data_IF_865256244800
#
_entry.id   IF_865256244800
#
_cell.length_a   1.000
_cell.length_b   1.000
_cell.length_c   1.000
_cell.angle_alpha   90.00
_cell.angle_beta   90.00
_cell.angle_gamma   90.00
#
_symmetry.space_group_name_H-M   'P 1'
#
loop_
_entity.id
_entity.type
_entity.pdbx_description
1 polymer ?
#
# COMPACT_ATOMS: atom_id res chain seq x y z
N UNK A 1 -24.99 16.90 39.83
CA UNK A 1 -24.90 16.05 38.74
C UNK A 1 -23.90 16.68 37.63
N UNK A 2 -22.97 16.01 37.32
CA UNK A 2 -21.96 16.36 36.20
C UNK A 2 -22.11 15.85 35.14
N UNK A 3 -21.87 16.72 33.93
CA UNK A 3 -22.02 15.87 32.91
C UNK A 3 -21.32 15.02 33.00
N UNK A 4 -20.92 13.73 32.00
CA UNK A 4 -20.08 13.08 32.12
C UNK A 4 -19.49 13.54 30.30
N UNK A 5 -18.91 14.11 30.16
CA UNK A 5 -18.17 14.66 28.83
C UNK A 5 -17.39 13.23 28.57
N UNK A 6 -17.87 12.37 27.95
CA UNK A 6 -16.78 11.25 27.88
C UNK A 6 -16.58 12.00 26.09
N UNK A 7 -15.42 12.38 26.03
CA UNK A 7 -14.63 12.98 24.83
C UNK A 7 -14.28 12.08 24.19
N UNK A 8 -15.11 12.30 22.51
CA UNK A 8 -15.06 10.78 21.63
C UNK A 8 -13.50 11.15 21.88
N UNK A 9 -12.95 9.88 21.59
CA UNK A 9 -11.88 9.75 21.30
C UNK A 9 -11.66 9.09 19.77
N UNK A 10 -11.59 9.93 18.78
CA UNK A 10 -10.96 9.81 17.38
C UNK A 10 -10.51 8.53 17.14
N UNK A 11 -11.17 7.85 16.92
CA UNK A 11 -10.74 6.50 16.52
C UNK A 11 -9.65 6.73 14.70
N UNK A 12 -8.63 6.46 15.70
CA UNK A 12 -7.52 6.43 13.99
C UNK A 12 -8.15 5.49 13.66
N UNK A 13 -8.44 5.85 11.81
CA UNK A 13 -8.49 4.16 10.75
C UNK A 13 -7.58 3.23 11.18
N UNK A 14 -8.10 2.32 11.07
CA UNK A 14 -6.80 0.95 11.06
C UNK A 14 -6.22 1.07 9.96
N UNK A 15 -4.76 0.81 9.57
CA UNK A 15 -4.38 0.41 8.42
C UNK A 15 -5.06 -1.05 8.11
N UNK A 16 -5.18 -0.84 6.28
CA UNK A 16 -5.05 -2.07 5.88
C UNK A 16 -4.18 -3.03 6.27
N UNK A 17 -4.25 -4.48 5.76
CA UNK A 17 -3.39 -5.85 6.34
C UNK A 17 -3.57 -6.22 5.17
N UNK A 18 -2.35 -6.91 4.35
CA UNK A 18 -2.39 -7.87 3.67
C UNK A 18 -1.47 -9.20 4.16
N UNK A 19 -1.84 -10.19 4.31
CA UNK A 19 -1.17 -11.42 4.91
C UNK A 19 -1.00 -12.38 3.62
N UNK A 20 0.05 -12.98 3.38
CA UNK A 20 0.91 -13.49 2.52
C UNK A 20 2.03 -14.13 3.01
N UNK A 21 2.24 -15.46 2.22
CA UNK A 21 3.00 -16.68 2.59
C UNK A 21 4.01 -16.44 1.45
N UNK A 22 5.43 -16.30 1.96
CA UNK A 22 6.52 -15.81 1.11
C UNK A 22 6.85 -17.47 0.40
N UNK A 23 6.97 -17.21 -1.17
CA UNK A 23 6.90 -18.38 -1.81
C UNK A 23 8.34 -18.58 -2.46
N UNK A 24 8.33 -19.92 -2.84
CA UNK A 24 9.69 -20.31 -3.35
C UNK A 24 10.22 -19.04 -4.73
N UNK A 25 9.05 -19.33 -5.06
CA UNK A 25 9.06 -18.10 -6.35
C UNK A 25 9.79 -16.32 -6.14
N UNK A 26 9.31 -16.09 -5.00
CA UNK A 26 9.81 -14.71 -5.21
C UNK A 26 11.10 -14.78 -4.05
N UNK A 27 11.73 -15.88 -4.02
CA UNK A 27 13.45 -16.11 -3.53
C UNK A 27 13.99 -16.03 -5.11
N UNK A 28 15.63 -15.85 -4.20
CA UNK A 28 17.10 -15.79 -5.22
C UNK A 28 17.86 -17.10 -5.25
N UNK A 29 18.84 -17.28 -5.78
CA UNK A 29 20.05 -17.81 -5.46
C UNK A 29 20.98 -18.05 -3.91
N UNK A 30 20.77 -17.02 -2.95
CA UNK A 30 20.67 -16.56 -1.69
C UNK A 30 20.12 -17.62 -0.71
N UNK A 31 18.61 -17.63 -1.10
CA UNK A 31 17.72 -18.54 -0.25
C UNK A 31 16.80 -17.67 0.22
N UNK A 32 17.24 -15.83 0.27
CA UNK A 32 15.83 -15.15 0.38
C UNK A 32 15.22 -14.41 -0.61
N UNK A 33 14.08 -13.79 -0.11
CA UNK A 33 13.61 -12.72 -0.93
C UNK A 33 14.19 -12.15 -2.14
N UNK A 34 14.37 -11.92 -3.04
CA UNK A 34 14.57 -11.19 -3.87
C UNK A 34 14.25 -9.78 -4.19
N UNK A 35 15.06 -8.87 -3.94
CA UNK A 35 15.06 -7.47 -3.47
C UNK A 35 13.94 -6.80 -3.96
N UNK A 36 14.02 -7.06 -5.63
CA UNK A 36 12.63 -6.49 -6.33
C UNK A 36 11.37 -6.96 -6.07
N UNK A 37 11.15 -8.28 -4.91
CA UNK A 37 10.21 -8.72 -4.89
C UNK A 37 8.80 -8.41 -3.45
N UNK A 38 9.86 -7.10 -2.84
CA UNK A 38 9.09 -6.84 -1.66
C UNK A 38 8.54 -5.41 -2.25
N UNK A 39 8.72 -4.87 -3.48
CA UNK A 39 7.76 -4.02 -4.31
C UNK A 39 6.65 -5.03 -4.85
N UNK A 40 7.18 -5.74 -5.50
CA UNK A 40 5.73 -6.81 -5.81
C UNK A 40 4.50 -6.78 -5.03
N UNK A 41 5.26 -7.39 -3.53
CA UNK A 41 4.87 -7.64 -2.18
C UNK A 41 3.23 -6.95 -1.72
N UNK A 42 4.42 -5.29 -1.96
CA UNK A 42 3.35 -4.44 -1.52
C UNK A 42 2.52 -3.65 -2.26
N UNK A 43 2.94 -3.84 -3.45
CA UNK A 43 1.94 -4.04 -4.96
C UNK A 43 0.49 -4.80 -4.79
N UNK A 44 0.86 -6.03 -4.47
CA UNK A 44 -0.57 -7.02 -4.49
C UNK A 44 -1.31 -6.39 -3.10
N UNK A 45 -0.23 -5.93 -1.86
CA UNK A 45 -1.19 -4.95 -0.92
C UNK A 45 -1.65 -3.98 -1.03
N UNK A 46 -1.44 -3.31 -2.08
CA UNK A 46 -2.02 -2.09 -2.65
C UNK A 46 -3.45 -2.39 -3.09
N UNK A 47 -3.10 -3.38 -4.33
CA UNK A 47 -4.21 -4.22 -4.96
C UNK A 47 -5.47 -4.45 -3.76
N UNK A 48 -4.92 -5.06 -3.23
CA UNK A 48 -6.08 -5.58 -1.87
C UNK A 48 -6.96 -4.69 -1.51
N UNK A 49 -6.28 -3.65 -0.85
CA UNK A 49 -6.79 -2.42 -0.08
C UNK A 49 -7.49 -1.72 -1.08
N UNK A 50 -7.11 -1.56 -1.99
CA UNK A 50 -7.91 -0.77 -3.32
C UNK A 50 -9.57 -1.63 -3.44
N UNK A 51 -9.27 -3.12 -3.75
CA UNK A 51 -10.69 -4.13 -4.03
C UNK A 51 -11.07 -3.90 -2.46
N UNK A 52 -10.30 -4.03 -1.37
CA UNK A 52 -11.18 -3.54 -0.29
C UNK A 52 -12.27 -2.67 0.01
N UNK A 53 -12.30 -1.58 -0.28
CA UNK A 53 -12.86 -0.60 -0.91
C UNK A 53 -13.63 -0.43 -1.93
N UNK A 54 -13.85 -1.17 -2.64
CA UNK A 54 -15.14 -1.42 -3.41
C UNK A 54 -14.44 -0.84 -4.86
N UNK A 55 -12.85 -0.27 -5.16
CA UNK A 55 -12.56 -0.06 -6.42
C UNK A 55 -12.26 -1.40 -7.51
N UNK A 56 -13.10 -1.02 -8.66
CA UNK A 56 -12.63 -2.41 -9.61
C UNK A 56 -11.46 -2.15 -9.94
N UNK A 57 -10.89 -2.98 -9.68
CA UNK A 57 -9.12 -3.34 -10.20
C UNK A 57 -9.25 -3.46 -11.84
N UNK A 58 -9.59 -4.14 -12.60
CA UNK A 58 -10.19 -4.54 -13.49
C UNK A 58 -9.89 -2.97 -14.59
N UNK A 59 -11.17 -1.86 -14.04
CA UNK A 59 -11.13 -0.73 -14.65
C UNK A 59 -9.96 0.16 -14.35
N UNK A 60 -9.41 -0.08 -13.29
CA UNK A 60 -8.64 0.80 -12.25
C UNK A 60 -7.49 0.88 -12.77
N UNK A 61 -6.65 -0.54 -13.71
CA UNK A 61 -5.34 -1.10 -14.11
C UNK A 61 -5.89 -0.87 -15.90
N UNK A 62 -6.92 -0.75 -15.83
CA UNK A 62 -7.31 -0.49 -17.68
C UNK A 62 -6.93 1.20 -18.28
N UNK A 63 -6.93 1.40 -19.17
CA UNK A 63 -6.87 2.54 -19.35
C UNK A 63 -7.40 3.12 -20.01
N UNK A 64 -8.67 3.99 -19.09
CA UNK A 64 -10.02 4.19 -19.26
C UNK A 64 -9.99 6.04 -19.53
N UNK A 65 -8.65 6.70 -19.74
CA UNK A 65 -8.24 7.72 -20.05
C UNK A 65 -7.80 8.26 -18.34
N UNK A 66 -7.38 7.78 -17.75
CA UNK A 66 -7.06 8.00 -16.41
C UNK A 66 -6.06 6.89 -16.04
N UNK A 67 -5.06 7.10 -15.39
CA UNK A 67 -3.73 6.27 -15.23
C UNK A 67 -3.11 7.07 -14.04
N UNK A 68 -2.84 6.00 -13.14
CA UNK A 68 -2.13 6.52 -11.69
C UNK A 68 -0.40 5.59 -11.79
N UNK A 69 0.26 6.24 -12.21
CA UNK A 69 1.76 5.26 -12.74
C UNK A 69 2.19 5.56 -11.12
N UNK A 70 3.61 4.54 -11.00
CA UNK A 70 4.68 5.16 -9.90
C UNK A 70 5.49 6.21 -10.12
N UNK A 71 5.37 6.85 -9.88
CA UNK A 71 6.86 8.59 -10.22
C UNK A 71 7.45 8.05 -9.05
N UNK A 72 7.96 7.79 -7.65
CA UNK A 72 9.22 7.15 -7.54
C UNK A 72 8.62 5.46 -6.36
N UNK A 73 9.93 5.03 -6.17
CA UNK A 73 9.52 4.19 -4.70
C UNK A 73 11.04 3.99 -4.01
N UNK A 74 11.26 3.93 -2.83
CA UNK A 74 11.75 3.55 -2.09
C UNK A 74 11.52 2.21 -1.17
N UNK A 75 12.32 1.85 -0.93
CA UNK A 75 12.72 0.16 -0.33
C UNK A 75 14.03 0.50 0.84
N UNK A 76 13.59 0.03 2.19
CA UNK A 76 14.45 -0.21 3.54
C UNK A 76 14.29 -1.48 3.41
N UNK A 77 16.01 -2.34 3.36
CA UNK A 77 15.75 -4.11 3.50
C UNK A 77 15.85 -3.66 5.20
N UNK A 78 15.22 -4.56 6.08
CA UNK A 78 15.85 -5.03 7.74
C UNK A 78 16.30 -6.21 7.81
N UNK A 79 15.20 -6.80 7.14
CA UNK A 79 15.55 -8.51 7.81
C UNK A 79 15.55 -9.46 6.58
N UNK A 80 16.10 -10.72 6.11
CA UNK A 80 15.64 -11.20 5.27
C UNK A 80 14.47 -12.27 5.70
N UNK A 81 13.25 -12.06 4.28
CA UNK A 81 12.83 -13.16 4.47
C UNK A 81 12.69 -14.36 3.38
N UNK A 82 12.13 -15.56 4.23
CA UNK A 82 12.33 -17.18 3.47
C UNK A 82 11.21 -17.94 2.77
N UNK A 83 11.61 -18.62 2.11
CA UNK A 83 10.36 -19.35 1.86
C UNK A 83 9.57 -20.27 2.62
N UNK A 84 8.04 -20.22 2.44
CA UNK A 84 7.09 -20.31 3.74
C UNK A 84 7.04 -19.30 5.62
N UNK A 85 7.85 -18.01 5.33
CA UNK A 85 7.71 -17.27 6.16
C UNK A 85 6.20 -16.45 5.55
N UNK A 86 5.13 -16.30 6.95
CA UNK A 86 4.12 -15.56 6.92
C UNK A 86 4.66 -13.86 6.87
N UNK A 87 3.99 -13.45 6.30
CA UNK A 87 4.00 -11.97 6.52
C UNK A 87 3.12 -11.19 6.32
N UNK A 88 3.32 -9.96 6.72
CA UNK A 88 1.55 -8.76 6.70
C UNK A 88 2.28 -7.73 6.85
N UNK A 89 1.54 -7.21 5.38
CA UNK A 89 1.86 -6.01 4.87
C UNK A 89 1.06 -5.00 5.37
N UNK A 90 1.17 -3.76 5.93
CA UNK A 90 0.14 -2.78 6.50
C UNK A 90 0.35 -1.74 5.22
N UNK A 91 -0.81 -1.29 4.69
CA UNK A 91 -0.95 -0.25 3.91
C UNK A 91 -1.62 1.03 4.03
N UNK A 92 -0.61 2.59 4.08
CA UNK A 92 -0.94 3.59 4.82
C UNK A 92 -0.82 4.60 3.60
N UNK A 93 -1.94 4.71 2.80
CA UNK A 93 -1.71 5.82 1.99
C UNK A 93 -2.17 7.20 2.54
N UNK A 94 -1.28 8.66 1.76
CA UNK A 94 -1.77 9.95 2.29
C UNK A 94 -1.66 10.74 1.11
N UNK A 95 -2.53 11.62 0.93
CA UNK A 95 -2.52 12.82 -0.09
C UNK A 95 -1.26 13.35 0.00
N UNK A 96 -0.43 13.65 -1.21
CA UNK A 96 0.77 14.67 -1.22
C UNK A 96 0.15 16.02 -1.94
N UNK A 97 -1.09 15.75 -3.06
CA UNK A 97 -1.43 16.90 -3.89
C UNK A 97 -3.37 16.70 -4.22
N UNK A 98 -3.83 17.75 -4.60
CA UNK A 98 -4.85 17.61 -5.16
C UNK A 98 -4.92 16.01 -6.69
N UNK A 99 -3.64 15.74 -6.82
CA UNK A 99 -3.28 14.96 -8.07
C UNK A 99 -2.09 13.74 -7.87
N UNK A 100 -1.67 13.72 -6.15
CA UNK A 100 -0.91 12.85 -6.01
C UNK A 100 -1.27 12.02 -4.23
N UNK A 101 -0.64 10.84 -4.24
CA UNK A 101 -0.48 10.07 -3.00
C UNK A 101 0.80 9.91 -2.79
N UNK A 102 1.33 9.02 -1.63
CA UNK A 102 2.31 8.45 -1.64
C UNK A 102 1.06 6.87 -0.65
N UNK A 103 1.90 6.02 -0.59
CA UNK A 103 1.57 5.07 0.11
C UNK A 103 3.02 4.58 1.07
N UNK A 104 2.82 4.40 2.03
CA UNK A 104 3.64 3.66 3.36
C UNK A 104 3.50 2.30 3.65
N UNK A 105 4.29 1.45 3.31
CA UNK A 105 4.42 -0.41 3.30
C UNK A 105 4.97 -0.99 4.71
N UNK A 106 4.68 -1.04 5.59
CA UNK A 106 5.53 -1.83 6.59
C UNK A 106 5.47 -3.11 6.07
N UNK A 107 6.21 -4.22 6.47
CA UNK A 107 6.30 -5.81 6.10
C UNK A 107 6.83 -6.21 7.26
N UNK A 108 5.64 -7.14 7.97
CA UNK A 108 6.53 -7.61 9.34
C UNK A 108 6.30 -9.24 9.03
N UNK A 109 7.03 -9.93 9.39
CA UNK A 109 7.30 -11.38 9.78
C UNK A 109 5.92 -11.95 10.63
N UNK A 110 5.10 -12.56 10.67
CA UNK A 110 4.23 -13.11 11.74
C UNK A 110 4.89 -13.48 12.67
N UNK A 111 4.94 -13.67 13.78
CA UNK A 111 5.40 -14.15 15.34
C UNK A 111 7.28 -13.58 15.61
N UNK A 112 6.93 -12.61 14.90
CA UNK A 112 7.87 -11.54 15.01
C UNK A 112 7.56 -9.96 15.41
N UNK A 113 6.63 -9.72 16.05
CA UNK A 113 5.88 -8.52 16.01
C UNK A 113 6.73 -7.36 16.37
N UNK A 114 6.60 -5.85 16.13
CA UNK A 114 7.37 -5.12 15.85
C UNK A 114 8.51 -5.04 15.37
N UNK A 115 9.03 -6.22 14.72
CA UNK A 115 10.09 -6.13 13.95
C UNK A 115 9.83 -6.27 12.57
N UNK A 116 9.85 -5.46 12.04
CA UNK A 116 9.99 -5.03 10.37
C UNK A 116 10.87 -5.16 9.30
N UNK A 117 10.60 -6.47 8.80
CA UNK A 117 11.36 -6.81 7.86
C UNK A 117 11.87 -6.16 6.36
N UNK A 118 10.91 -5.14 6.17
CA UNK A 118 11.19 -4.43 5.13
C UNK A 118 10.28 -3.21 5.58
N UNK A 119 10.69 -1.63 4.85
CA UNK A 119 9.68 -0.40 4.92
C UNK A 119 9.78 -0.06 3.63
N UNK A 120 8.55 0.32 2.70
CA UNK A 120 8.40 0.53 1.70
C UNK A 120 7.77 2.23 1.12
N UNK A 121 8.00 2.95 0.56
CA UNK A 121 7.59 3.67 0.27
C UNK A 121 7.11 4.17 -1.31
N UNK A 122 6.23 4.49 -2.04
CA UNK A 122 5.71 4.60 -3.22
C UNK A 122 5.02 5.51 -3.48
N UNK A 123 5.22 6.70 -4.72
CA UNK A 123 4.38 8.05 -4.88
C UNK A 123 3.80 7.71 -6.14
N UNK A 124 2.54 8.12 -6.26
CA UNK A 124 1.61 7.58 -7.20
C UNK A 124 0.78 9.49 -7.84
N UNK A 125 0.76 9.71 -9.20
CA UNK A 125 0.20 10.91 -9.88
C UNK A 125 -0.46 10.21 -10.84
N UNK A 126 -1.63 11.01 -10.46
CA UNK A 126 -3.00 10.58 -11.31
C UNK A 126 -2.78 11.79 -12.74
N UNK A 127 -2.41 10.74 -14.04
CA UNK A 127 -2.53 11.01 -15.12
C UNK A 127 -3.78 10.73 -16.27
N UNK A 128 -4.00 12.39 -16.58
CA UNK A 128 -4.82 11.86 -18.02
C UNK A 128 -3.86 11.37 -19.09
N UNK A 129 -4.10 10.20 -19.64
CA UNK A 129 -3.70 9.17 -20.91
C UNK A 129 -3.82 10.04 -22.32
N UNK A 130 -4.96 11.19 -22.30
CA UNK A 130 -5.35 11.08 -23.78
C UNK A 130 -4.08 12.76 -23.34
N UNK A 131 -4.57 13.63 -22.58
CA UNK A 131 -3.74 14.92 -22.55
C UNK A 131 -2.28 14.38 -22.05
N UNK A 132 -1.85 13.46 -21.55
CA UNK A 132 -0.95 13.25 -20.87
C UNK A 132 -0.17 14.05 -19.75
N UNK A 133 -1.32 14.59 -19.17
CA UNK A 133 -1.02 15.96 -18.08
C UNK A 133 -1.63 15.24 -16.82
N UNK A 134 -1.18 15.70 -15.59
CA UNK A 134 -1.52 15.57 -14.28
C UNK A 134 -3.00 16.08 -14.56
N UNK A 135 -3.73 15.28 -13.45
CA UNK A 135 -5.52 15.36 -13.26
C UNK A 135 -5.49 15.34 -11.43
N UNK A 136 -6.68 16.05 -10.94
CA UNK A 136 -7.38 15.29 -10.10
C UNK A 136 -7.30 14.51 -9.90
N UNK A 137 -6.70 13.44 -8.47
CA UNK A 137 -7.80 12.08 -7.88
C UNK A 137 -9.12 12.04 -8.55
N UNK A 138 -9.49 10.99 -9.16
CA UNK A 138 -11.36 10.46 -9.04
C UNK A 138 -11.54 10.02 -7.54
N UNK A 139 -12.98 10.41 -7.27
CA UNK A 139 -12.99 10.71 -6.12
C UNK A 139 -13.58 9.51 -4.67
N UNK A 140 -13.53 8.35 -6.30
CA UNK A 140 -13.38 6.92 -5.49
C UNK A 140 -11.58 6.78 -4.83
N UNK A 141 -10.96 7.04 -5.37
CA UNK A 141 -9.14 7.33 -5.01
C UNK A 141 -9.17 8.17 -4.13
N UNK A 142 -9.60 9.36 -4.25
CA UNK A 142 -9.18 10.30 -3.27
C UNK A 142 -9.83 9.50 -1.89
N UNK A 143 -11.07 9.08 -1.72
CA UNK A 143 -11.84 9.06 -0.78
C UNK A 143 -11.36 7.54 0.10
N UNK A 144 -10.37 6.76 -0.76
CA UNK A 144 -9.57 6.08 -0.44
C UNK A 144 -8.24 6.14 0.14
N UNK A 145 -7.60 7.35 -0.43
CA UNK A 145 -6.83 7.35 0.40
C UNK A 145 -6.69 8.35 1.64
N UNK A 146 -8.34 8.98 1.66
CA UNK A 146 -8.53 9.36 2.87
C UNK A 146 -8.99 8.64 4.38
N UNK A 147 -9.22 7.53 3.70
CA UNK A 147 -10.17 6.68 4.74
C UNK A 147 -9.03 5.98 5.49
N UNK A 148 -8.11 6.01 4.68
CA UNK A 148 -6.40 5.12 5.15
C UNK A 148 -5.86 5.82 6.01
#
# INVERSE_FOLDING_TARGET
MLPNTLGSRSLRPMPFHYDRTIHFADTDAAGFVFFANYLVICHEAYEESLSAAGINLKTFFADNGVVVPVAKSEAEYRRPLFCGDKVRVSVKPALLSEDSYEIRFEMTRQGSPGKNAARVRTEHVCIDSAARSRMALPEALSAWVRAG
#
